data_IF_433795245967
#
_entry.id   IF_433795245967
#
_cell.length_a   1.000
_cell.length_b   1.000
_cell.length_c   1.000
_cell.angle_alpha   90.00
_cell.angle_beta   90.00
_cell.angle_gamma   90.00
#
_symmetry.space_group_name_H-M   'P 1'
#
loop_
_entity.id
_entity.type
_entity.pdbx_description
1 polymer ?
#
# COMPACT_ATOMS: atom_id res chain seq x y z
N UNK A 1 -12.80 -3.39 19.36
CA UNK A 1 -12.32 -3.15 17.53
C UNK A 1 -10.80 -2.52 18.05
N UNK A 2 -9.68 -2.75 17.45
CA UNK A 2 -8.46 -2.16 17.09
C UNK A 2 -8.48 -1.06 15.93
N UNK A 3 -8.33 -0.24 15.96
CA UNK A 3 -8.74 1.03 14.44
C UNK A 3 -7.44 0.30 14.06
N UNK A 4 -7.23 0.71 12.89
CA UNK A 4 -6.90 0.04 11.54
C UNK A 4 -5.04 0.51 11.31
N UNK A 5 -5.05 1.80 11.95
CA UNK A 5 -3.71 2.31 12.45
C UNK A 5 -3.06 2.30 13.19
N UNK A 6 -3.75 0.88 14.05
CA UNK A 6 -2.87 0.22 14.94
C UNK A 6 -2.63 -1.22 14.89
N UNK A 7 -3.45 -1.45 14.12
CA UNK A 7 -3.50 -3.48 13.37
C UNK A 7 -2.04 -2.92 12.21
N UNK A 8 -1.86 -2.32 11.58
CA UNK A 8 -0.86 -2.51 11.07
C UNK A 8 0.54 -2.02 11.50
N UNK A 9 0.41 -1.05 12.28
CA UNK A 9 1.66 -0.61 13.44
C UNK A 9 1.98 -1.91 14.20
N UNK A 10 1.19 -2.67 14.06
CA UNK A 10 1.59 -3.92 15.20
C UNK A 10 2.45 -4.75 14.37
N UNK A 11 2.19 -4.75 12.72
CA UNK A 11 2.78 -5.51 11.67
C UNK A 11 3.82 -4.78 11.14
N UNK A 12 4.90 -4.23 11.61
CA UNK A 12 5.42 -3.29 10.68
C UNK A 12 6.27 -3.65 10.01
N UNK A 13 6.87 -5.09 10.38
CA UNK A 13 7.66 -5.74 9.46
C UNK A 13 7.15 -6.10 8.13
N UNK A 14 6.07 -5.88 7.61
CA UNK A 14 5.08 -5.98 6.21
C UNK A 14 5.11 -4.48 5.36
N UNK A 15 5.70 -3.83 6.31
CA UNK A 15 5.79 -1.98 5.85
C UNK A 15 6.85 -2.28 4.75
N UNK A 16 7.39 -1.04 4.18
CA UNK A 16 8.45 -0.53 3.62
C UNK A 16 9.84 -0.21 4.36
N UNK A 17 10.75 -0.27 4.45
CA UNK A 17 12.17 0.19 5.60
C UNK A 17 12.28 2.06 4.92
N UNK A 18 11.86 2.91 6.21
CA UNK A 18 12.35 4.22 5.52
C UNK A 18 13.83 4.30 6.06
N UNK A 19 14.38 5.13 5.60
CA UNK A 19 16.19 5.64 5.74
C UNK A 19 15.70 6.22 7.28
N UNK A 20 16.81 5.96 7.99
CA UNK A 20 16.69 6.15 9.15
C UNK A 20 17.22 8.05 9.38
N UNK A 21 16.59 8.76 9.95
CA UNK A 21 17.27 10.46 10.02
C UNK A 21 16.95 10.08 11.15
N UNK A 22 17.49 11.75 12.32
CA UNK A 22 17.47 12.15 13.36
C UNK A 22 16.62 11.83 14.87
N UNK A 23 15.02 11.36 13.70
CA UNK A 23 13.92 11.82 14.55
C UNK A 23 13.29 9.95 13.98
N UNK A 24 14.11 9.17 12.95
CA UNK A 24 13.57 8.08 12.82
C UNK A 24 14.44 6.51 12.98
N UNK A 25 13.69 5.47 14.08
CA UNK A 25 14.34 4.97 14.17
C UNK A 25 14.87 3.99 13.26
N UNK A 26 16.05 3.13 13.58
CA UNK A 26 17.27 2.49 12.48
C UNK A 26 16.15 1.20 11.75
N UNK A 27 15.61 0.86 12.67
CA UNK A 27 14.58 -0.24 11.89
C UNK A 27 13.08 -0.23 11.99
N UNK A 28 12.52 1.27 11.61
CA UNK A 28 11.32 1.70 11.00
C UNK A 28 10.84 1.13 9.90
N UNK A 29 9.97 0.91 9.64
CA UNK A 29 9.04 0.29 8.55
C UNK A 29 7.80 0.87 8.46
N UNK A 30 7.03 1.76 7.82
CA UNK A 30 5.95 1.96 7.03
C UNK A 30 4.88 1.19 6.72
N UNK A 31 4.38 0.89 7.53
CA UNK A 31 3.11 -0.21 6.43
C UNK A 31 1.90 0.81 5.96
N UNK A 32 2.07 2.08 5.98
CA UNK A 32 1.07 2.64 5.45
C UNK A 32 0.63 4.04 5.98
N UNK A 33 0.02 5.06 5.14
CA UNK A 33 -0.27 6.32 5.03
C UNK A 33 -1.87 6.10 5.32
N UNK A 34 -2.72 7.51 6.03
CA UNK A 34 -3.80 7.16 6.45
C UNK A 34 -4.69 8.88 6.09
N UNK A 35 -5.58 8.86 5.30
CA UNK A 35 -6.36 10.33 5.17
C UNK A 35 -7.61 10.15 5.30
N UNK A 36 -8.93 10.23 6.16
CA UNK A 36 -9.97 10.00 6.08
C UNK A 36 -10.26 8.41 5.76
N UNK A 37 -10.88 8.09 4.93
CA UNK A 37 -11.26 7.03 4.50
C UNK A 37 -10.27 6.52 3.10
N UNK A 38 -9.68 7.18 2.61
CA UNK A 38 -8.35 6.62 2.03
C UNK A 38 -7.26 6.41 2.60
N UNK A 39 -6.55 5.03 2.42
CA UNK A 39 -5.39 4.59 2.42
C UNK A 39 -4.59 4.20 1.65
N UNK A 40 -3.46 4.34 1.83
CA UNK A 40 -2.24 3.86 1.44
C UNK A 40 -1.37 2.56 1.88
N UNK A 41 -1.44 1.96 1.57
CA UNK A 41 -0.54 0.49 1.78
C UNK A 41 0.43 0.63 1.22
N UNK A 42 1.87 0.38 2.10
CA UNK A 42 3.28 0.60 1.33
C UNK A 42 4.13 -1.26 1.92
N UNK A 43 4.56 -1.88 0.93
CA UNK A 43 5.07 -3.38 1.46
C UNK A 43 6.53 -3.32 0.08
N UNK A 44 7.36 -4.22 0.71
CA UNK A 44 8.54 -4.67 0.33
C UNK A 44 7.83 -5.74 -0.86
N UNK A 45 7.08 -6.47 -1.25
CA UNK A 45 6.24 -7.61 -2.42
C UNK A 45 5.38 -7.93 -2.18
N UNK A 46 4.41 -8.60 -3.07
CA UNK A 46 3.01 -8.83 -3.11
C UNK A 46 2.67 -9.34 -2.31
N UNK A 47 3.75 -10.39 -1.18
CA UNK A 47 3.23 -11.64 0.01
C UNK A 47 2.78 -10.67 0.76
N UNK A 48 3.69 -9.76 1.18
CA UNK A 48 3.30 -8.39 2.18
C UNK A 48 2.05 -8.14 2.21
N UNK A 49 1.88 -7.33 1.07
CA UNK A 49 0.63 -6.49 1.02
C UNK A 49 -0.39 -7.19 1.03
N UNK A 50 -0.25 -9.33 0.65
CA UNK A 50 -1.52 -9.25 0.77
C UNK A 50 -1.75 -9.78 2.42
N UNK A 51 -0.46 -10.11 2.96
CA UNK A 51 -0.91 -10.15 4.51
C UNK A 51 -1.24 -8.67 5.48
N UNK A 52 -0.52 -7.87 4.50
CA UNK A 52 -1.84 -6.18 4.75
C UNK A 52 -2.90 -6.37 4.43
N UNK A 53 -3.66 -6.60 3.49
CA UNK A 53 -4.91 -6.73 3.21
C UNK A 53 -5.58 -7.54 3.95
N UNK A 54 -5.19 -8.41 4.37
CA UNK A 54 -5.64 -9.66 5.43
C UNK A 54 -6.32 -8.98 7.05
N UNK A 55 -5.53 -8.06 7.29
CA UNK A 55 -5.36 -6.78 8.44
C UNK A 55 -6.39 -6.25 7.78
N UNK A 56 -6.20 -5.94 7.01
CA UNK A 56 -7.71 -4.64 6.91
C UNK A 56 -9.47 -5.14 6.45
N UNK A 57 -8.97 -6.66 5.92
CA UNK A 57 -10.20 -6.72 5.99
C UNK A 57 -10.77 -7.42 7.24
N UNK A 58 -9.95 -7.80 8.18
CA UNK A 58 -10.44 -8.02 9.31
C UNK A 58 -11.12 -6.56 10.36
N UNK A 59 -10.69 -5.49 9.87
CA UNK A 59 -10.56 -4.31 10.15
C UNK A 59 -12.16 -3.96 9.85
N UNK A 60 -11.84 -4.52 8.78
CA UNK A 60 -13.51 -4.15 7.43
C UNK A 60 -14.91 -4.89 8.56
N UNK A 61 -14.52 -6.36 8.50
CA UNK A 61 -15.38 -6.65 9.08
C UNK A 61 -15.92 -6.66 10.53
N UNK A 62 -14.89 -5.87 11.18
CA UNK A 62 -15.15 -5.82 13.18
C UNK A 62 -16.09 -4.18 12.92
N UNK A 63 -15.73 -3.76 12.44
CA UNK A 63 -16.15 -2.36 12.11
C UNK A 63 -17.44 -1.98 11.40
N UNK A 64 -17.41 -2.72 10.09
CA UNK A 64 -18.64 -2.42 9.01
C UNK A 64 -18.40 -1.68 8.12
N UNK A 65 -16.94 -1.17 8.15
CA UNK A 65 -16.50 -0.58 6.60
C UNK A 65 -16.37 -1.40 5.62
N UNK A 66 -16.77 -1.20 4.45
CA UNK A 66 -16.17 -2.02 3.32
C UNK A 66 -15.14 -1.99 2.59
N UNK A 67 -14.28 -2.57 2.13
CA UNK A 67 -12.91 -1.96 1.22
C UNK A 67 -13.88 -1.74 -0.29
N UNK A 68 -13.40 -1.09 -1.13
CA UNK A 68 -14.00 -0.77 -2.37
C UNK A 68 -12.72 -1.23 -3.16
N UNK A 69 -13.25 -2.25 -3.80
CA UNK A 69 -12.24 -2.66 -4.84
C UNK A 69 -12.22 -2.20 -6.10
N UNK A 70 -13.21 -1.44 -6.50
CA UNK A 70 -13.45 -0.67 -7.92
C UNK A 70 -12.18 0.51 -7.71
N UNK A 71 -11.85 1.34 -6.31
CA UNK A 71 -11.48 2.45 -6.31
C UNK A 71 -9.91 1.64 -5.62
N UNK A 72 -9.87 0.79 -5.42
CA UNK A 72 -8.57 0.11 -4.75
C UNK A 72 -7.70 -0.31 -5.79
N UNK A 73 -6.20 0.32 -6.08
CA UNK A 73 -5.29 -0.31 -6.93
C UNK A 73 -4.02 -0.80 -6.88
N UNK A 74 -3.14 -1.48 -6.66
CA UNK A 74 -2.21 -2.44 -6.51
C UNK A 74 -1.16 -1.43 -7.86
N UNK A 75 0.12 -0.86 -7.04
CA UNK A 75 1.24 -0.41 -8.24
C UNK A 75 2.23 -0.47 -7.93
N UNK A 76 3.16 -1.28 -8.46
CA UNK A 76 4.03 -1.65 -7.96
C UNK A 76 5.36 -0.26 -8.56
N UNK A 77 5.71 -0.13 -8.22
CA UNK A 77 6.87 1.28 -8.63
C UNK A 77 7.99 0.63 -9.15
N UNK A 78 8.43 0.39 -10.75
CA UNK A 78 9.66 -0.01 -11.15
C UNK A 78 10.97 0.49 -10.35
N UNK A 79 12.45 -0.25 -10.20
CA UNK A 79 13.38 0.39 -9.93
C UNK A 79 13.94 0.91 -11.02
N UNK A 80 13.30 1.15 -11.76
CA UNK A 80 14.10 2.06 -13.03
C UNK A 80 13.85 3.93 -12.44
N UNK A 81 15.12 4.45 -12.66
CA UNK A 81 14.39 5.77 -12.44
C UNK A 81 14.52 6.65 -13.32
N UNK A 82 13.60 5.79 -14.56
CA UNK A 82 12.49 6.45 -15.60
C UNK A 82 11.60 5.46 -15.73
N UNK A 83 11.05 5.56 -14.64
CA UNK A 83 9.54 4.41 -14.70
C UNK A 83 8.38 5.74 -15.11
N UNK A 84 6.83 5.32 -15.67
CA UNK A 84 6.39 6.34 -16.07
C UNK A 84 5.05 6.59 -15.23
N UNK A 85 4.78 7.64 -15.12
CA UNK A 85 3.61 7.99 -13.77
C UNK A 85 2.68 7.49 -14.07
N UNK A 86 1.89 6.25 -14.09
CA UNK A 86 0.45 6.21 -14.11
C UNK A 86 -0.14 7.39 -13.29
N UNK A 87 -0.26 8.33 -14.00
CA UNK A 87 -1.40 9.39 -13.67
C UNK A 87 -2.70 8.82 -13.44
N UNK A 88 -3.36 7.83 -13.64
CA UNK A 88 -4.52 6.53 -13.20
C UNK A 88 -4.31 6.29 -11.58
N UNK A 89 -3.51 6.47 -11.03
CA UNK A 89 -3.45 6.53 -9.23
C UNK A 89 -2.64 7.64 -8.36
N UNK A 90 -3.68 8.14 -8.01
CA UNK A 90 -3.49 9.28 -7.25
C UNK A 90 -3.75 9.28 -5.36
N UNK A 91 -3.03 10.02 -4.47
CA UNK A 91 -2.71 10.00 -3.48
C UNK A 91 -3.14 11.50 -3.07
N UNK A 92 -4.13 11.91 -2.29
CA UNK A 92 -4.30 12.98 -2.14
C UNK A 92 -4.09 14.04 -3.02
N UNK A 93 -4.42 13.61 -4.80
CA UNK A 93 -4.12 14.40 -5.74
C UNK A 93 -2.72 14.44 -6.28
N UNK A 94 -1.54 13.85 -5.46
CA UNK A 94 -0.45 13.36 -5.63
C UNK A 94 -0.33 12.42 -6.38
N UNK A 95 0.07 12.39 -7.91
CA UNK A 95 0.23 10.64 -8.76
C UNK A 95 1.27 9.84 -8.44
N UNK A 96 1.49 8.98 -8.24
CA UNK A 96 2.13 8.20 -7.15
C UNK A 96 2.78 7.29 -8.72
N UNK A 97 4.36 7.52 -8.81
CA UNK A 97 5.00 7.52 -10.00
C UNK A 97 6.11 8.11 -10.40
N UNK A 98 7.31 7.19 -10.80
CA UNK A 98 7.98 8.76 -11.29
C UNK A 98 8.15 8.91 -13.07
N UNK A 99 8.61 10.37 -12.95
CA UNK A 99 8.50 11.03 -14.60
C UNK A 99 9.51 9.77 -15.31
N UNK A 100 8.81 9.41 -16.32
CA UNK A 100 10.04 8.79 -17.42
C UNK A 100 9.08 7.40 -18.60
N UNK A 101 9.93 6.42 -19.25
CA UNK A 101 8.73 5.73 -20.06
C UNK A 101 9.80 4.52 -20.41
N UNK A 102 8.93 3.65 -19.07
CA UNK A 102 8.62 1.87 -18.90
C UNK A 102 7.77 1.13 -17.67
N UNK A 103 6.46 0.87 -18.70
CA UNK A 103 5.75 0.20 -18.45
C UNK A 103 5.83 -0.04 -16.59
N UNK A 104 5.51 0.50 -15.72
CA UNK A 104 4.80 0.15 -14.30
C UNK A 104 3.78 -0.79 -14.75
N UNK A 105 4.00 -1.90 -13.59
CA UNK A 105 2.41 -2.56 -13.74
C UNK A 105 1.26 -2.07 -12.34
N UNK A 106 0.59 -1.83 -12.95
CA UNK A 106 -0.51 -1.22 -11.92
C UNK A 106 -1.78 -1.90 -12.70
N UNK A 107 -2.70 -2.39 -11.50
CA UNK A 107 -3.77 -3.58 -10.97
C UNK A 107 -4.63 -2.79 -10.36
N UNK A 108 -6.10 -3.02 -10.79
CA UNK A 108 -7.22 -2.70 -9.76
C UNK A 108 -7.07 -4.01 -9.05
N UNK A 109 -7.60 -3.72 -7.85
CA UNK A 109 -7.92 -4.67 -6.64
C UNK A 109 -8.64 -6.15 -7.26
N UNK A 110 -10.01 -5.59 -7.42
CA UNK A 110 -10.79 -6.76 -8.33
C UNK A 110 -10.43 -7.30 -9.80
N UNK A 111 -9.08 -6.73 -9.99
CA UNK A 111 -8.76 -7.63 -11.34
C UNK A 111 -7.37 -8.99 -11.19
N UNK A 112 -7.28 -9.02 -9.47
CA UNK A 112 -6.07 -9.80 -9.16
C UNK A 112 -7.22 -10.71 -8.98
N UNK A 113 -7.19 -11.77 -10.27
CA UNK A 113 -7.87 -13.10 -10.21
C UNK A 113 -6.33 -14.22 -9.53
N UNK A 114 -6.21 -14.60 -8.22
CA UNK A 114 -5.56 -15.74 -8.00
C UNK A 114 -3.85 -15.60 -7.93
N UNK A 115 -3.23 -15.14 -6.90
CA UNK A 115 -1.51 -15.28 -7.13
C UNK A 115 -1.50 -16.75 -6.58
N UNK A 116 -1.04 -17.83 -7.14
CA UNK A 116 -0.37 -18.78 -6.71
C UNK A 116 -0.26 -18.53 -5.75
N UNK A 117 -0.68 -19.49 -4.64
CA UNK A 117 0.27 -19.91 -2.98
C UNK A 117 2.09 -20.30 -3.34
#
# INVERSE_FOLDING_TARGET
MKPLGILLRDHRGLGVPITPSLSIPPDFSLPAAFFADATALFSRGVRQLQQQLDLVEVYCTGSGALLNHSKSWIICPNDAIDAPRHDAVRYLGIPLGNRGTSVGMTTQLDKITDVPT
#
